data_IF_039215288458
#
_entry.id   IF_039215288458
#
_cell.length_a   1.000
_cell.length_b   1.000
_cell.length_c   1.000
_cell.angle_alpha   90.00
_cell.angle_beta   90.00
_cell.angle_gamma   90.00
#
_symmetry.space_group_name_H-M   'P 1'
#
loop_
_entity.id
_entity.type
_entity.pdbx_description
1 polymer ?
#
# COMPACT_ATOMS: atom_id res chain seq x y z
N UNK A 1 -12.21 -0.20 -9.71
CA UNK A 1 -13.32 -0.89 -9.40
C UNK A 1 -14.40 -0.28 -9.50
N UNK A 2 -15.47 -0.65 -9.62
CA UNK A 2 -17.26 -0.26 -10.02
C UNK A 2 -17.85 -0.19 -8.66
N UNK A 3 -17.35 -0.58 -7.78
CA UNK A 3 -18.48 0.44 -6.40
C UNK A 3 -19.07 1.53 -6.55
N UNK A 4 -20.53 1.84 -6.01
CA UNK A 4 -21.13 2.75 -6.09
C UNK A 4 -20.32 3.93 -4.61
N UNK A 5 -19.87 2.72 -3.54
CA UNK A 5 -18.97 3.45 -2.15
C UNK A 5 -17.63 3.03 -2.30
N UNK A 6 -16.61 3.93 -1.81
CA UNK A 6 -15.56 3.60 -1.55
C UNK A 6 -14.90 2.79 -1.07
N UNK A 7 -13.73 2.08 -1.86
CA UNK A 7 -13.32 0.60 -1.37
C UNK A 7 -11.71 0.84 -0.59
N UNK A 8 -11.68 0.17 0.14
CA UNK A 8 -10.60 0.29 0.87
C UNK A 8 -10.00 -1.35 0.57
N UNK A 9 -8.93 -1.21 -0.14
CA UNK A 9 -8.53 -2.63 -0.84
C UNK A 9 -7.26 -3.21 0.42
N UNK A 10 -6.71 -4.48 0.66
CA UNK A 10 -5.75 -4.73 1.46
C UNK A 10 -4.54 -5.00 0.75
N UNK A 11 -4.58 -4.42 -0.34
CA UNK A 11 -2.93 -4.88 -1.38
C UNK A 11 -3.29 -3.21 -2.16
N UNK A 12 -1.47 -2.93 -2.36
CA UNK A 12 -1.27 -1.73 -3.19
C UNK A 12 -1.89 -1.73 -4.43
N UNK A 13 -1.97 -2.77 -5.41
CA UNK A 13 -2.69 -3.16 -6.15
C UNK A 13 -3.92 -2.78 -6.73
N UNK A 14 -4.82 -2.95 -5.59
CA UNK A 14 -5.68 -2.66 -5.11
C UNK A 14 -6.46 -1.17 -5.63
N UNK A 15 -5.41 -0.23 -5.21
CA UNK A 15 -5.28 1.09 -4.88
C UNK A 15 -5.01 1.72 -5.76
N UNK A 16 -4.14 0.91 -7.24
CA UNK A 16 -3.75 1.42 -8.72
C UNK A 16 -5.03 1.18 -9.61
N UNK A 17 -5.48 0.29 -9.29
CA UNK A 17 -6.87 -0.17 -9.87
C UNK A 17 -8.19 0.60 -9.62
N UNK A 18 -7.82 1.61 -9.06
CA UNK A 18 -8.77 2.60 -8.74
C UNK A 18 -9.70 2.34 -7.18
N UNK A 19 -9.12 1.78 -6.48
CA UNK A 19 -10.18 1.96 -5.26
C UNK A 19 -9.06 3.03 -4.31
N UNK A 20 -9.73 3.42 -3.49
CA UNK A 20 -9.58 4.78 -2.75
C UNK A 20 -8.64 5.14 -2.36
N UNK A 21 -7.92 3.92 -0.96
CA UNK A 21 -6.55 3.79 -0.11
C UNK A 21 -6.91 3.71 0.89
N UNK A 22 -5.98 3.54 1.67
CA UNK A 22 -5.70 2.97 2.86
C UNK A 22 -4.75 2.18 3.01
N UNK A 23 -4.26 1.95 4.70
CA UNK A 23 -2.96 0.83 4.89
C UNK A 23 -3.37 -0.25 4.09
N UNK A 24 -2.08 -0.41 3.35
CA UNK A 24 -2.19 -1.45 2.19
C UNK A 24 -0.60 -2.40 2.33
N UNK A 25 -0.94 -3.14 1.95
CA UNK A 25 0.69 -4.47 1.85
C UNK A 25 0.77 -4.12 0.22
N UNK A 26 2.13 -3.56 0.45
CA UNK A 26 3.13 -3.19 -1.04
C UNK A 26 3.93 -5.05 -1.06
N UNK A 27 3.45 -5.19 -2.27
CA UNK A 27 4.54 -6.96 -3.03
C UNK A 27 5.62 -6.33 -3.45
N UNK A 28 5.99 -5.29 -3.57
CA UNK A 28 7.35 -4.93 -3.61
C UNK A 28 8.47 -5.04 -2.33
N UNK A 29 8.04 -4.55 -0.78
CA UNK A 29 8.54 -4.84 0.67
C UNK A 29 8.23 -6.26 0.51
N UNK A 30 7.40 -6.91 0.46
CA UNK A 30 7.07 -8.54 0.42
C UNK A 30 8.29 -9.03 -0.35
N UNK A 31 8.46 -8.79 -1.74
CA UNK A 31 9.72 -9.41 -2.52
C UNK A 31 11.05 -8.81 -1.83
N UNK A 32 11.19 -8.05 -1.24
CA UNK A 32 12.30 -7.24 -0.81
C UNK A 32 12.42 -8.15 0.53
N UNK A 33 11.52 -8.67 1.59
CA UNK A 33 12.04 -9.22 2.72
C UNK A 33 12.16 -10.61 2.25
N UNK A 34 11.14 -10.90 1.10
CA UNK A 34 11.81 -12.67 0.42
C UNK A 34 13.10 -12.92 0.11
N UNK A 35 13.67 -11.72 -0.72
CA UNK A 35 15.01 -11.31 -0.91
C UNK A 35 16.20 -11.42 -0.30
N UNK A 36 15.98 -11.20 0.65
CA UNK A 36 17.15 -11.10 2.12
C UNK A 36 16.73 -12.69 3.12
N UNK A 37 15.95 -13.41 2.99
CA UNK A 37 15.77 -14.27 3.86
C UNK A 37 16.26 -15.74 2.13
N UNK A 38 16.39 -15.41 1.03
CA UNK A 38 16.91 -15.83 -0.32
C UNK A 38 18.40 -15.79 0.06
N UNK A 39 18.82 -14.79 0.60
CA UNK A 39 20.27 -14.29 0.69
C UNK A 39 21.02 -15.16 1.82
N UNK A 40 20.48 -15.55 3.16
CA UNK A 40 20.55 -16.17 4.25
C UNK A 40 20.64 -17.72 3.41
N UNK A 41 19.82 -18.00 2.73
CA UNK A 41 20.18 -19.49 2.52
C UNK A 41 21.11 -20.03 1.48
N UNK A 42 21.09 -19.00 0.64
CA UNK A 42 22.72 -18.85 -0.13
C UNK A 42 23.84 -18.97 0.56
N UNK A 43 24.03 -18.45 1.46
CA UNK A 43 24.86 -18.48 2.71
C UNK A 43 24.99 -19.35 3.34
N UNK A 44 24.54 -20.71 3.31
CA UNK A 44 24.07 -21.77 4.12
C UNK A 44 23.20 -21.81 5.47
N UNK A 45 22.39 -21.03 5.67
CA UNK A 45 21.52 -21.26 6.63
C UNK A 45 20.38 -22.02 6.25
N UNK A 46 20.22 -22.91 7.32
CA UNK A 46 18.81 -24.04 6.94
C UNK A 46 17.69 -22.91 6.70
N UNK A 47 16.66 -23.63 5.77
CA UNK A 47 15.66 -22.70 5.85
C UNK A 47 14.67 -23.11 6.64
N UNK A 48 14.54 -24.12 7.49
CA UNK A 48 14.68 -24.54 8.96
C UNK A 48 14.65 -23.83 9.58
N UNK A 49 15.69 -23.31 10.14
CA UNK A 49 15.91 -22.11 10.80
C UNK A 49 15.55 -20.70 10.98
N UNK A 50 14.72 -20.11 9.30
CA UNK A 50 14.66 -18.66 9.03
C UNK A 50 13.25 -18.80 9.40
N UNK A 51 12.96 -17.64 10.37
CA UNK A 51 11.39 -17.51 10.89
C UNK A 51 10.76 -17.13 9.88
N UNK A 52 9.31 -17.26 9.48
CA UNK A 52 8.43 -16.86 8.82
C UNK A 52 8.34 -15.21 9.44
N UNK A 53 8.11 -14.47 8.19
CA UNK A 53 7.88 -13.28 8.27
C UNK A 53 6.23 -12.58 7.86
N UNK A 54 6.15 -11.54 8.56
CA UNK A 54 4.60 -11.34 8.36
C UNK A 54 4.75 -9.82 8.22
N UNK A 55 3.78 -9.19 7.38
CA UNK A 55 4.40 -7.56 7.18
C UNK A 55 3.67 -7.04 8.38
N UNK A 56 3.94 -5.89 9.01
CA UNK A 56 3.99 -5.29 10.36
C UNK A 56 3.18 -4.44 9.93
N UNK A 57 3.26 -3.20 9.34
CA UNK A 57 2.37 -2.01 9.12
C UNK A 57 2.21 -1.96 7.70
N UNK A 58 0.87 -2.06 7.13
CA UNK A 58 0.48 -1.55 5.53
C UNK A 58 1.06 -0.02 5.65
N UNK A 59 1.73 0.40 4.07
CA UNK A 59 1.90 1.43 3.47
C UNK A 59 0.44 2.14 3.51
N UNK A 60 0.52 3.70 3.82
CA UNK A 60 -0.61 4.70 3.95
C UNK A 60 -1.01 5.10 2.10
N UNK A 61 -1.49 4.52 1.50
CA UNK A 61 -1.38 4.82 0.05
C UNK A 61 -2.70 5.34 -0.38
N UNK A 62 -3.03 6.28 -1.10
CA UNK A 62 -4.39 7.13 -1.71
C UNK A 62 -4.01 7.33 -3.40
N UNK A 63 -5.48 7.20 -3.77
CA UNK A 63 -5.56 7.34 -5.04
C UNK A 63 -6.66 8.93 -5.22
N UNK A 64 -5.51 9.76 -6.28
CA UNK A 64 -6.57 11.02 -6.03
C UNK A 64 -7.83 10.88 -7.13
N UNK A 65 -7.62 9.85 -8.14
CA UNK A 65 -8.85 9.86 -9.07
C UNK A 65 -10.26 9.33 -8.22
N UNK A 66 -9.34 8.53 -7.82
CA UNK A 66 -10.85 7.41 -6.44
C UNK A 66 -11.05 8.66 -5.48
N UNK A 67 -10.32 9.34 -4.81
CA UNK A 67 -10.92 10.70 -4.43
C UNK A 67 -12.00 11.43 -4.81
N UNK A 68 -11.71 12.16 -5.53
CA UNK A 68 -12.28 13.23 -6.45
C UNK A 68 -13.57 12.06 -6.99
N UNK A 69 -13.57 10.98 -7.56
CA UNK A 69 -14.88 10.11 -8.13
C UNK A 69 -15.82 10.03 -6.82
N UNK A 70 -15.39 10.30 -5.67
CA UNK A 70 -16.06 9.64 -4.16
C UNK A 70 -16.34 11.33 -3.55
N UNK A 71 -15.71 12.15 -3.99
CA UNK A 71 -16.23 12.79 -3.43
C UNK A 71 -15.60 13.30 -1.84
N UNK A 72 -14.13 12.55 -1.51
CA UNK A 72 -13.66 12.02 -0.34
C UNK A 72 -12.95 13.23 0.31
N UNK A 73 -12.99 13.83 1.51
CA UNK A 73 -12.06 14.66 1.69
C UNK A 73 -10.66 14.17 2.92
N UNK A 74 -9.87 14.24 2.50
CA UNK A 74 -8.47 13.54 2.61
C UNK A 74 -8.19 14.53 3.94
N UNK A 75 -7.71 14.45 4.90
CA UNK A 75 -6.72 15.13 6.22
C UNK A 75 -5.67 15.69 5.28
N UNK A 76 -5.10 16.89 5.84
CA UNK A 76 -3.73 17.23 4.70
C UNK A 76 -2.70 16.28 5.82
N UNK A 77 -2.43 16.26 7.15
CA UNK A 77 -1.81 14.95 8.01
C UNK A 77 -1.85 13.56 7.37
N UNK A 78 -2.76 13.20 7.14
CA UNK A 78 -2.87 12.22 6.35
C UNK A 78 -1.94 12.00 5.38
N UNK A 79 -2.73 13.15 3.91
CA UNK A 79 -2.01 13.26 2.92
C UNK A 79 -0.19 13.04 2.73
N UNK A 80 0.12 13.85 3.79
CA UNK A 80 1.66 14.43 3.97
C UNK A 80 2.52 12.85 3.89
N UNK A 81 2.00 12.14 4.73
CA UNK A 81 2.38 10.40 5.11
C UNK A 81 2.44 9.46 4.39
N UNK A 82 1.47 9.83 3.38
CA UNK A 82 0.75 8.94 2.12
C UNK A 82 1.23 8.93 1.00
N UNK A 83 1.52 7.51 0.48
CA UNK A 83 2.09 7.50 -1.11
C UNK A 83 1.08 7.72 -1.28
N UNK A 84 0.88 8.79 -3.19
CA UNK A 84 -0.31 9.14 -3.84
C UNK A 84 -0.08 8.79 -4.66
N UNK A 85 -1.17 7.79 -5.43
CA UNK A 85 -1.25 7.25 -6.94
C UNK A 85 -2.48 8.22 -7.41
N UNK A 86 -2.01 8.69 -9.34
CA UNK A 86 -2.62 9.53 -9.58
C UNK A 86 -2.33 10.79 -10.23
N UNK A 87 -2.53 11.92 -11.57
CA UNK A 87 -2.22 12.73 -12.12
C UNK A 87 -2.84 14.02 -11.80
N UNK A 88 -3.26 13.89 -10.84
CA UNK A 88 -4.35 14.88 -10.51
C UNK A 88 -4.01 15.22 -8.85
N UNK A 89 -3.38 16.46 -8.40
CA UNK A 89 -3.69 16.99 -6.95
C UNK A 89 -4.55 16.60 -6.04
N UNK A 90 -4.16 15.94 -4.89
CA UNK A 90 -5.67 16.12 -4.05
C UNK A 90 -5.21 17.52 -3.52
N UNK A 91 -6.59 18.31 -3.15
CA UNK A 91 -6.75 19.32 -2.72
C UNK A 91 -7.54 19.05 -1.65
N UNK A 92 -6.55 19.32 -0.29
CA UNK A 92 -5.90 18.80 1.16
C UNK A 92 -6.62 19.76 1.82
N UNK A 93 -8.09 19.63 2.69
CA UNK A 93 -8.68 20.76 3.42
C UNK A 93 -8.54 20.39 4.95
N UNK A 94 -8.49 21.87 5.59
CA UNK A 94 -7.62 21.77 6.81
C UNK A 94 -8.36 21.64 8.07
#
# INVERSE_FOLDING_TARGET
SNSAIPVIPLWEFGVQEGALGGPVISGETQGYEAALKAVRILNGESPSTIPVSTPRRGKLTINTAAVQRWGVEIPLDLLEVSTVYGADEVVANR
#
